data_IF_578211568721
#
_entry.id   IF_578211568721
#
_cell.length_a   1.000
_cell.length_b   1.000
_cell.length_c   1.000
_cell.angle_alpha   90.00
_cell.angle_beta   90.00
_cell.angle_gamma   90.00
#
_symmetry.space_group_name_H-M   'P 1'
#
loop_
_entity.id
_entity.type
_entity.pdbx_description
1 polymer ?
#
# COMPACT_ATOMS: atom_id res chain seq x y z
N UNK A 1 15.98 44.89 -24.66
CA UNK A 1 14.97 45.08 -23.53
C UNK A 1 14.23 44.32 -23.76
N UNK A 2 13.44 42.83 -23.70
CA UNK A 2 12.41 41.57 -23.94
C UNK A 2 11.37 42.86 -23.17
N UNK A 3 10.32 42.49 -24.07
CA UNK A 3 8.96 42.41 -23.73
C UNK A 3 8.47 41.64 -22.95
N UNK A 4 8.24 41.62 -21.94
CA UNK A 4 7.68 40.12 -21.44
C UNK A 4 6.17 40.13 -21.74
N UNK A 5 5.50 39.37 -22.36
CA UNK A 5 4.51 38.98 -22.92
C UNK A 5 3.52 38.50 -21.69
N UNK A 6 2.99 39.62 -20.79
CA UNK A 6 2.01 38.96 -19.72
C UNK A 6 0.59 38.19 -20.29
N UNK A 7 0.83 36.47 -20.25
CA UNK A 7 -0.44 36.29 -21.07
C UNK A 7 -1.41 36.47 -19.82
N UNK A 8 -2.20 37.09 -20.11
CA UNK A 8 -4.00 36.96 -19.39
C UNK A 8 -4.46 35.64 -19.71
N UNK A 9 -4.74 35.24 -19.15
CA UNK A 9 -5.39 33.84 -18.72
C UNK A 9 -6.52 34.30 -18.61
N UNK A 10 -7.80 33.90 -19.36
CA UNK A 10 -9.02 34.27 -19.33
C UNK A 10 -9.83 33.43 -17.57
N UNK A 11 -10.40 34.06 -17.04
CA UNK A 11 -10.69 34.01 -15.51
C UNK A 11 -11.74 32.34 -15.88
N UNK A 12 -12.25 31.52 -16.85
CA UNK A 12 -12.91 30.54 -17.37
C UNK A 12 -11.63 29.30 -17.58
N UNK A 13 -9.96 29.71 -17.87
CA UNK A 13 -8.97 28.62 -17.91
C UNK A 13 -8.71 28.70 -16.72
N UNK A 14 -8.52 29.65 -15.68
CA UNK A 14 -7.82 29.28 -14.33
C UNK A 14 -8.81 28.57 -13.53
N UNK A 15 -10.42 28.90 -13.51
CA UNK A 15 -11.38 28.13 -13.12
C UNK A 15 -11.36 26.77 -13.92
N UNK A 16 -11.06 26.39 -14.66
CA UNK A 16 -10.51 24.72 -15.22
C UNK A 16 -9.58 24.40 -14.80
N UNK A 17 -8.36 24.73 -14.40
CA UNK A 17 -7.44 24.65 -13.73
C UNK A 17 -7.32 24.13 -12.75
N UNK A 18 -8.62 25.14 -11.79
CA UNK A 18 -8.51 24.93 -10.34
C UNK A 18 -9.38 23.81 -10.17
N UNK A 19 -10.25 23.33 -10.66
CA UNK A 19 -11.71 22.38 -10.57
C UNK A 19 -10.58 20.88 -11.22
N UNK A 20 -9.43 20.85 -12.12
CA UNK A 20 -8.71 19.58 -12.46
C UNK A 20 -8.09 19.67 -11.11
N UNK A 21 -7.43 20.46 -10.71
CA UNK A 21 -6.79 20.32 -8.86
C UNK A 21 -7.62 19.66 -8.30
N UNK A 22 -8.67 20.27 -8.09
CA UNK A 22 -9.32 19.72 -6.87
C UNK A 22 -10.06 18.19 -7.54
N UNK A 23 -9.79 18.07 -8.21
CA UNK A 23 -10.34 16.37 -9.04
C UNK A 23 -9.10 15.94 -8.59
N UNK A 24 -8.37 15.76 -7.74
CA UNK A 24 -7.09 15.12 -7.49
C UNK A 24 -7.16 14.14 -6.59
N UNK A 25 -6.80 12.98 -7.74
CA UNK A 25 -6.95 11.52 -7.70
C UNK A 25 -6.26 11.42 -5.82
N UNK A 26 -7.48 10.47 -5.04
CA UNK A 26 -5.82 10.40 -4.08
C UNK A 26 -5.40 9.39 -4.14
N UNK A 27 -4.32 9.42 -4.43
CA UNK A 27 -3.26 8.56 -4.69
C UNK A 27 -2.96 7.70 -3.54
N UNK A 28 -3.14 6.39 -3.01
CA UNK A 28 -2.61 5.84 -1.94
C UNK A 28 -1.32 5.63 -2.53
N UNK A 29 -0.30 5.70 -1.73
CA UNK A 29 1.09 5.14 -2.08
C UNK A 29 1.22 4.29 -0.99
N UNK A 30 0.82 2.80 -1.82
CA UNK A 30 1.45 1.56 -0.89
C UNK A 30 2.73 1.10 -0.61
N UNK A 31 3.94 1.87 -0.41
CA UNK A 31 4.96 2.04 -0.27
C UNK A 31 5.50 1.40 -1.44
N UNK A 32 7.12 0.93 -1.52
CA UNK A 32 7.69 0.14 -2.24
C UNK A 32 8.01 -1.41 -1.62
N UNK A 33 7.45 -2.03 -2.39
CA UNK A 33 7.48 -3.68 -2.29
C UNK A 33 8.71 -4.14 -1.18
N UNK A 34 8.81 -4.44 -0.29
CA UNK A 34 10.12 -4.86 0.79
C UNK A 34 9.75 -6.13 1.54
N UNK A 35 10.40 -6.67 2.37
CA UNK A 35 10.76 -7.51 3.44
C UNK A 35 9.60 -7.35 4.55
N UNK A 36 8.97 -6.06 4.86
CA UNK A 36 7.97 -5.71 5.78
C UNK A 36 7.01 -4.94 5.34
N UNK A 37 6.02 -5.09 5.68
CA UNK A 37 4.74 -3.99 5.43
C UNK A 37 4.03 -3.68 6.90
N UNK A 38 3.18 -2.91 6.33
CA UNK A 38 2.00 -2.26 7.30
C UNK A 38 0.82 -2.50 6.98
N UNK A 39 -0.45 -2.82 7.36
CA UNK A 39 -1.46 -2.34 7.10
C UNK A 39 -2.50 -0.99 8.15
N UNK A 40 -2.58 0.45 7.42
CA UNK A 40 -2.94 1.00 8.02
C UNK A 40 -4.44 0.74 8.08
N UNK A 41 -5.17 1.87 9.51
CA UNK A 41 -7.15 1.78 9.73
C UNK A 41 -7.28 1.50 11.08
N UNK A 42 -8.21 0.94 11.20
CA UNK A 42 -9.27 0.27 12.34
C UNK A 42 -8.66 -1.20 12.62
N UNK A 43 -8.55 -2.13 11.42
CA UNK A 43 -7.86 -3.58 11.20
C UNK A 43 -6.30 -3.42 11.20
N UNK A 44 -5.74 -1.82 11.67
CA UNK A 44 -4.09 -2.36 11.35
C UNK A 44 -3.72 -3.66 11.84
N UNK A 45 -2.50 -4.23 10.96
CA UNK A 45 -1.50 -5.18 11.24
C UNK A 45 -0.43 -5.18 10.64
N UNK A 46 0.59 -5.61 11.06
CA UNK A 46 1.96 -5.51 10.78
C UNK A 46 2.65 -7.08 10.21
N UNK A 47 3.49 -7.27 9.29
CA UNK A 47 3.85 -8.49 8.55
C UNK A 47 5.49 -8.12 8.27
N UNK A 48 6.05 -9.23 8.50
CA UNK A 48 7.28 -9.40 7.91
C UNK A 48 7.83 -11.02 7.19
N UNK A 49 8.58 -10.92 6.44
CA UNK A 49 9.29 -12.33 5.71
C UNK A 49 10.08 -12.69 6.61
N UNK A 50 9.96 -13.99 6.82
CA UNK A 50 10.79 -14.55 8.05
C UNK A 50 11.77 -14.81 6.99
N UNK A 51 13.30 -14.08 7.91
CA UNK A 51 14.43 -13.81 7.47
C UNK A 51 15.55 -15.63 7.49
N UNK A 52 14.84 -16.71 8.10
CA UNK A 52 15.05 -18.16 8.59
C UNK A 52 15.03 -19.11 7.14
N UNK A 53 14.71 -17.84 6.11
CA UNK A 53 14.95 -18.61 4.72
C UNK A 53 13.65 -19.60 3.89
N UNK A 54 12.67 -19.50 4.84
CA UNK A 54 11.50 -20.32 4.39
C UNK A 54 10.75 -19.31 3.40
N UNK A 55 11.04 -17.75 3.60
CA UNK A 55 10.34 -16.69 3.28
C UNK A 55 8.74 -17.19 3.65
N UNK A 56 8.66 -17.52 5.23
CA UNK A 56 7.05 -17.54 5.40
C UNK A 56 7.05 -15.91 5.78
N UNK A 57 5.51 -15.93 6.15
CA UNK A 57 5.18 -14.18 6.41
C UNK A 57 4.84 -14.65 7.98
N UNK A 58 5.07 -13.57 8.98
CA UNK A 58 4.87 -13.39 10.54
C UNK A 58 4.31 -12.10 10.69
N UNK A 59 3.04 -12.25 11.36
CA UNK A 59 2.22 -10.79 11.34
C UNK A 59 2.00 -10.99 12.72
N UNK A 60 1.88 -9.68 13.29
CA UNK A 60 1.38 -8.88 14.26
C UNK A 60 0.50 -7.77 14.20
N UNK A 61 -0.39 -8.15 15.27
CA UNK A 61 -2.19 -6.98 15.39
C UNK A 61 -1.20 -5.84 16.41
N UNK A 62 -2.27 -4.94 16.87
CA UNK A 62 -2.24 -4.05 17.60
C UNK A 62 -1.71 -4.19 19.05
N UNK A 63 -2.29 -5.03 19.10
CA UNK A 63 -2.19 -5.52 20.70
C UNK A 63 -0.73 -6.62 21.09
N UNK A 64 0.12 -6.43 19.97
CA UNK A 64 1.80 -7.25 20.00
C UNK A 64 1.48 -8.23 20.93
N UNK A 65 -0.12 -9.27 20.12
CA UNK A 65 -0.22 -10.64 20.56
C UNK A 65 0.45 -10.64 19.23
N UNK A 66 1.69 -11.34 19.34
CA UNK A 66 2.53 -12.11 18.12
C UNK A 66 0.67 -13.04 17.59
N UNK A 67 0.32 -13.25 16.45
CA UNK A 67 -0.65 -13.89 15.97
C UNK A 67 -0.46 -15.53 15.96
N UNK A 68 -0.58 -15.65 16.70
CA UNK A 68 -1.29 -17.29 16.86
C UNK A 68 -2.71 -16.90 16.60
N UNK A 69 -3.08 -15.86 15.60
CA UNK A 69 -3.92 -15.78 14.71
C UNK A 69 -4.12 -17.06 13.65
N UNK A 70 -4.71 -18.19 13.77
CA UNK A 70 -3.85 -18.84 13.02
C UNK A 70 -5.01 -18.54 11.34
N UNK A 71 -5.31 -17.68 10.69
CA UNK A 71 -5.75 -17.09 9.54
C UNK A 71 -4.31 -16.87 8.77
N UNK A 72 -2.94 -16.86 8.96
CA UNK A 72 -2.29 -16.73 7.35
C UNK A 72 -1.45 -18.10 7.59
N UNK A 73 -1.99 -19.14 7.97
CA UNK A 73 -1.38 -20.52 7.33
C UNK A 73 -1.99 -20.72 6.16
N UNK A 74 -2.58 -19.79 5.16
CA UNK A 74 -2.89 -19.91 3.92
C UNK A 74 -1.92 -18.71 3.24
N UNK A 75 -1.40 -17.97 3.65
CA UNK A 75 -0.44 -17.03 2.77
C UNK A 75 0.83 -17.54 2.37
N UNK A 76 1.19 -18.25 1.36
CA UNK A 76 2.13 -18.46 0.60
C UNK A 76 3.47 -17.71 1.08
N UNK A 77 4.36 -18.37 0.91
CA UNK A 77 6.09 -18.16 0.70
C UNK A 77 5.71 -16.79 0.10
N UNK A 78 6.50 -15.52 0.55
CA UNK A 78 6.54 -14.44 -0.19
C UNK A 78 7.97 -13.95 -0.67
N UNK A 79 8.11 -12.88 -1.96
CA UNK A 79 8.83 -12.68 -2.29
C UNK A 79 9.39 -10.86 -1.78
N UNK A 80 7.83 -10.03 -1.62
CA UNK A 80 8.34 -9.05 -1.21
C UNK A 80 6.97 -8.89 -0.76
N UNK A 81 6.49 -7.68 0.64
CA UNK A 81 5.13 -7.48 0.69
C UNK A 81 5.00 -5.92 0.51
N UNK A 82 4.15 -5.20 0.99
CA UNK A 82 3.63 -4.21 0.48
C UNK A 82 2.25 -3.95 1.23
N UNK A 83 1.66 -2.92 1.60
CA UNK A 83 0.36 -2.78 2.61
C UNK A 83 -0.75 -1.63 2.36
N UNK A 84 -1.76 -1.65 2.81
CA UNK A 84 -2.76 -0.47 2.19
C UNK A 84 -3.57 -0.36 3.34
N UNK A 85 -4.94 0.27 3.23
CA UNK A 85 -5.79 0.35 4.01
C UNK A 85 -6.87 -1.09 4.94
N UNK A 86 -6.20 -1.63 5.80
CA UNK A 86 -6.66 -2.86 5.80
C UNK A 86 -6.29 -3.90 5.44
N UNK A 87 -5.40 -4.04 4.66
CA UNK A 87 -5.12 -5.21 3.71
C UNK A 87 -3.72 -5.07 3.66
N UNK A 88 -2.54 -6.22 3.36
CA UNK A 88 -1.17 -6.36 2.75
C UNK A 88 -1.78 -7.37 1.38
N UNK A 89 -0.61 -7.04 0.29
CA UNK A 89 -0.09 -7.73 -0.65
C UNK A 89 1.26 -7.99 -0.89
N UNK A 90 1.29 -9.02 -1.21
CA UNK A 90 2.47 -9.43 -1.72
C UNK A 90 2.62 -10.15 -3.04
N UNK A 91 4.44 -9.99 -3.38
CA UNK A 91 4.45 -11.43 -4.44
C UNK A 91 4.95 -12.69 -4.57
N UNK A 92 4.16 -13.79 -4.18
CA UNK A 92 4.29 -15.26 -3.93
C UNK A 92 5.84 -15.67 -4.84
N UNK A 93 6.57 -15.51 -3.72
CA UNK A 93 8.50 -16.43 -4.33
C UNK A 93 8.39 -17.74 -5.20
N UNK A 94 7.44 -18.13 -5.33
CA UNK A 94 7.90 -19.45 -6.03
C UNK A 94 7.14 -18.82 -7.96
N UNK A 95 5.91 -18.25 -8.24
CA UNK A 95 5.84 -18.03 -9.26
C UNK A 95 5.55 -16.23 -9.64
N UNK A 96 5.92 -15.21 -8.70
CA UNK A 96 5.71 -14.30 -9.04
C UNK A 96 4.22 -13.56 -9.11
N UNK A 97 3.48 -14.22 -8.56
CA UNK A 97 1.58 -13.94 -8.78
C UNK A 97 1.63 -13.27 -7.62
N UNK A 98 0.43 -11.95 -8.06
CA UNK A 98 0.17 -10.90 -6.80
C UNK A 98 -0.66 -11.64 -5.67
N UNK A 99 -0.76 -11.73 -4.40
CA UNK A 99 -1.63 -11.87 -3.45
C UNK A 99 -1.70 -11.30 -2.10
N UNK A 100 -3.24 -10.80 -2.32
CA UNK A 100 -3.79 -9.82 -1.03
C UNK A 100 -4.39 -10.84 -0.22
N UNK A 101 -4.09 -10.03 0.82
CA UNK A 101 -5.51 -10.73 1.86
C UNK A 101 -5.03 -9.82 2.97
N UNK A 102 -6.41 -9.66 3.87
CA UNK A 102 -6.64 -8.96 5.34
C UNK A 102 -7.01 -9.92 6.22
N UNK A 103 -7.53 -8.67 7.47
CA UNK A 103 -7.49 -9.69 8.90
C UNK A 103 -9.10 -10.33 8.58
N UNK A 104 -9.84 -9.76 7.65
CA UNK A 104 -11.09 -10.25 7.48
C UNK A 104 -11.73 -11.32 6.73
N UNK A 105 -10.39 -11.55 5.82
CA UNK A 105 -10.97 -12.92 4.79
C UNK A 105 -11.28 -14.15 5.28
N UNK A 106 -11.74 -14.26 7.04
CA UNK A 106 -12.36 -15.13 7.13
C UNK A 106 -13.82 -14.54 8.27
#
# INVERSE_FOLDING_TARGET
MPLQKCYFLPPISSFFIVISSLLFVTAFGYGSPGPIAAAFGENGFFCAIDAGGEQQVICWDKTNKTSSVPTFDFVPSMASLSGGEGFLCGIIANNSQAFCWDLLDF
#
